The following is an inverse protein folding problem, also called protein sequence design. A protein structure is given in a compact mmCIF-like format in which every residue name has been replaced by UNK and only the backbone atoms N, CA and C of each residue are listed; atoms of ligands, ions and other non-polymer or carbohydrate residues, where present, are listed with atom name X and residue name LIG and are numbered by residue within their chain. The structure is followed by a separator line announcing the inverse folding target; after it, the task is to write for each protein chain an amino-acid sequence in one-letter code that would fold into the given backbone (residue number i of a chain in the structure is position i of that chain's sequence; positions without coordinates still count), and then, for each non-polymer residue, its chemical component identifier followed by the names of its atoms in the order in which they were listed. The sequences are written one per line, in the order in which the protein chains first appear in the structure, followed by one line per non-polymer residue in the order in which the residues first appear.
data_IF_870018358764
#
_entry.id   IF_870018358764
#
_cell.length_a   1.000
_cell.length_b   1.000
_cell.length_c   1.000
_cell.angle_alpha   90.00
_cell.angle_beta   90.00
_cell.angle_gamma   90.00
#
_symmetry.space_group_name_H-M   'P 1'
#
loop_
_entity.id
_entity.type
_entity.pdbx_description
1 polymer ?
#
# COMPACT_ATOMS: atom_id res chain seq x y z
N UNK A 1 -1.22 27.20 29.21
CA UNK A 1 -0.73 28.06 27.61
C UNK A 1 0.72 27.50 27.23
N UNK A 2 1.32 27.18 27.08
CA UNK A 2 2.54 26.37 26.31
C UNK A 2 2.98 27.82 25.52
N UNK A 3 4.24 28.63 26.23
CA UNK A 3 4.70 29.36 25.48
C UNK A 3 5.72 29.24 24.36
N UNK A 4 5.15 29.97 23.23
CA UNK A 4 5.99 29.55 21.81
C UNK A 4 7.72 29.66 22.24
N UNK A 5 7.97 28.59 21.35
CA UNK A 5 9.62 28.55 21.64
C UNK A 5 10.33 30.03 21.20
N UNK A 6 9.80 30.77 20.06
CA UNK A 6 10.04 32.50 19.99
C UNK A 6 9.70 33.18 21.67
N UNK A 7 8.72 33.05 22.33
CA UNK A 7 9.08 33.75 23.36
C UNK A 7 9.61 33.25 24.02
N UNK A 8 10.27 32.05 24.73
CA UNK A 8 11.42 31.46 25.05
C UNK A 8 12.38 32.34 25.27
N UNK A 9 12.93 31.90 23.94
CA UNK A 9 14.25 32.64 23.26
C UNK A 9 14.51 34.08 23.52
N UNK A 10 12.92 35.04 23.15
CA UNK A 10 13.09 36.52 23.98
C UNK A 10 13.22 36.36 25.27
N UNK A 11 12.80 35.51 26.16
CA UNK A 11 12.81 35.98 27.41
C UNK A 11 14.22 35.81 27.57
N UNK A 12 14.93 34.39 27.17
CA UNK A 12 15.69 33.96 27.40
C UNK A 12 17.47 35.67 27.16
N UNK A 13 17.19 36.43 25.83
CA UNK A 13 17.59 37.04 26.01
C UNK A 13 17.43 38.46 26.71
N UNK A 14 16.31 38.63 27.37
CA UNK A 14 15.94 39.70 28.11
C UNK A 14 16.85 39.44 29.43
N UNK A 15 16.54 38.20 30.16
CA UNK A 15 17.54 37.25 30.67
C UNK A 15 18.63 37.69 31.11
N UNK A 16 19.45 37.24 29.96
CA UNK A 16 21.12 37.56 29.45
C UNK A 16 21.19 38.97 29.48
N UNK A 17 20.30 39.83 28.94
CA UNK A 17 20.73 41.44 28.99
C UNK A 17 20.79 41.79 30.28
N UNK A 18 19.85 41.48 30.54
CA UNK A 18 19.84 41.52 32.78
C UNK A 18 21.02 41.41 33.28
N UNK A 19 21.16 40.08 33.28
CA UNK A 19 22.70 39.65 33.72
C UNK A 19 23.61 40.28 33.36
N UNK A 20 24.06 41.41 32.29
CA UNK A 20 24.77 41.48 31.67
C UNK A 20 24.76 43.26 32.50
N UNK A 21 23.63 43.86 32.40
CA UNK A 21 23.54 44.97 33.31
C UNK A 21 23.86 45.06 34.98
N UNK A 22 23.35 43.94 35.02
CA UNK A 22 23.63 43.40 36.51
C UNK A 22 25.28 43.21 36.97
N UNK A 23 26.15 42.68 36.11
CA UNK A 23 27.54 42.64 36.15
C UNK A 23 28.29 43.63 35.71
N UNK A 24 27.90 44.17 34.93
CA UNK A 24 28.49 45.79 34.57
C UNK A 24 28.08 46.70 35.97
N UNK A 25 26.88 46.72 36.35
CA UNK A 25 26.40 47.51 37.53
C UNK A 25 27.17 46.92 38.85
N UNK A 26 27.67 45.86 38.73
CA UNK A 26 28.37 45.38 40.02
C UNK A 26 29.84 45.68 40.22
N UNK A 27 30.24 45.69 38.51
CA UNK A 27 32.07 46.24 37.73
C UNK A 27 32.25 47.75 38.71
N UNK A 28 31.01 48.85 37.97
CA UNK A 28 30.70 50.01 38.55
C UNK A 28 31.29 50.19 40.00
N UNK A 29 30.21 49.60 40.78
CA UNK A 29 30.13 49.35 42.13
C UNK A 29 31.17 49.10 42.99
N UNK A 30 32.06 47.64 42.65
CA UNK A 30 33.39 47.76 42.45
C UNK A 30 34.08 48.59 42.42
N UNK A 31 33.97 49.28 41.20
CA UNK A 31 35.39 50.65 40.85
C UNK A 31 34.51 51.64 42.03
N UNK A 32 33.33 52.09 42.59
CA UNK A 32 33.86 52.91 43.39
C UNK A 32 33.86 52.93 44.80
N UNK A 33 34.33 51.24 45.42
CA UNK A 33 34.88 50.91 46.26
C UNK A 33 36.26 50.92 46.28
N UNK A 34 37.25 50.52 45.43
CA UNK A 34 38.82 50.80 44.89
C UNK A 34 38.39 52.12 45.02
N UNK A 35 37.46 53.22 44.63
CA UNK A 35 38.18 54.77 44.21
C UNK A 35 38.18 55.45 45.42
N UNK A 36 37.45 54.99 46.35
CA UNK A 36 36.45 54.99 48.26
C UNK A 36 38.38 54.99 48.80
N UNK A 37 38.82 53.58 48.24
CA UNK A 37 40.73 53.06 48.89
C UNK A 37 41.69 53.30 48.63
N UNK A 38 41.49 53.84 47.12
CA UNK A 38 42.13 55.02 46.22
C UNK A 38 42.43 56.35 46.97
N UNK A 39 41.45 56.90 47.51
CA UNK A 39 41.27 58.47 48.07
C UNK A 39 41.94 58.20 49.17
N UNK A 40 41.73 57.24 50.59
CA UNK A 40 42.26 57.10 51.84
C UNK A 40 43.36 57.00 51.66
N UNK A 41 44.53 56.59 50.39
CA UNK A 41 45.77 56.10 50.30
C UNK A 41 46.26 57.38 49.83
N UNK A 42 45.59 58.31 48.75
CA UNK A 42 46.28 59.66 48.46
C UNK A 42 46.33 60.65 49.79
N UNK A 43 45.05 60.28 51.00
CA UNK A 43 45.26 61.50 51.79
C UNK A 43 46.07 60.87 52.99
N UNK A 44 46.31 60.19 52.94
CA UNK A 44 47.80 59.40 53.80
C UNK A 44 49.07 59.64 53.26
N UNK A 45 48.88 59.64 51.72
CA UNK A 45 50.52 60.08 50.77
C UNK A 45 50.44 61.53 51.46
N UNK A 46 49.38 62.47 51.42
CA UNK A 46 49.56 63.88 51.96
C UNK A 46 49.91 64.17 53.14
N UNK A 47 49.11 63.45 53.95
CA UNK A 47 49.56 63.16 55.58
C UNK A 47 51.17 63.03 55.60
N UNK A 48 51.55 62.39 54.83
CA UNK A 48 52.91 61.75 55.30
C UNK A 48 53.98 62.89 54.45
N UNK A 49 53.36 63.15 53.76
CA UNK A 49 54.25 64.48 52.64
C UNK A 49 54.35 65.66 53.79
N UNK A 50 52.96 66.14 54.81
CA UNK A 50 53.08 67.31 55.44
C UNK A 50 54.22 66.93 56.35
N UNK A 51 54.22 65.29 57.23
CA UNK A 51 55.08 65.04 58.37
C UNK A 51 56.16 64.65 57.62
N UNK A 52 56.51 64.73 56.96
CA UNK A 52 58.39 64.65 55.77
C UNK A 52 58.82 65.97 55.93
N UNK A 53 57.97 67.17 55.52
CA UNK A 53 57.78 68.41 55.19
C UNK A 53 57.97 69.03 56.37
N UNK A 54 57.74 68.23 57.39
CA UNK A 54 57.52 69.25 58.98
C UNK A 54 59.01 68.22 59.49
N UNK A 55 59.54 67.21 59.35
CA UNK A 55 60.83 66.59 59.72
C UNK A 55 62.03 67.18 59.26
N UNK A 56 61.86 67.77 57.50
CA UNK A 56 63.17 68.38 56.89
C UNK A 56 63.35 69.76 57.73
N UNK A 57 62.76 69.90 59.30
CA UNK A 57 63.77 71.36 59.96
C UNK A 57 65.03 70.23 60.43
N UNK A 58 66.29 70.83 60.64
CA UNK A 58 67.78 70.37 61.04
C UNK A 58 67.46 70.02 62.24
N UNK A 59 67.53 69.31 63.22
CA UNK A 59 67.85 68.57 64.49
C UNK A 59 67.72 66.99 63.99
N UNK A 60 69.31 66.31 64.35
CA UNK A 60 69.81 65.11 63.68
C UNK A 60 69.39 64.34 64.96
N UNK A 61 68.21 63.04 64.53
CA UNK A 61 68.22 62.02 65.05
C UNK A 61 67.63 60.68 64.60
N UNK A 62 66.95 61.03 62.95
CA UNK A 62 65.57 60.45 62.53
C UNK A 62 66.15 59.96 61.43
N UNK A 63 67.36 59.57 61.39
CA UNK A 63 68.00 58.93 60.10
C UNK A 63 67.28 57.65 59.40
N UNK A 64 66.62 56.56 60.77
CA UNK A 64 66.63 55.15 61.00
C UNK A 64 64.84 54.94 60.20
N UNK A 65 63.88 56.34 60.18
CA UNK A 65 62.59 56.04 59.59
C UNK A 65 62.75 57.21 58.09
N UNK A 66 64.28 57.05 57.98
CA UNK A 66 63.94 57.35 56.59
C UNK A 66 63.80 55.91 55.82
N UNK A 67 64.86 55.07 55.90
CA UNK A 67 65.23 53.66 55.58
C UNK A 67 63.07 52.96 55.78
N UNK A 68 62.24 53.48 56.89
CA UNK A 68 60.89 52.50 57.09
C UNK A 68 60.25 53.43 56.11
N UNK A 69 60.49 54.92 55.58
CA UNK A 69 59.75 55.51 54.50
C UNK A 69 59.84 55.39 53.10
N UNK A 70 61.13 54.62 52.81
CA UNK A 70 61.55 53.73 51.28
C UNK A 70 60.54 53.35 51.10
N UNK A 71 60.13 52.50 51.86
CA UNK A 71 59.47 51.44 51.88
C UNK A 71 57.92 51.57 52.23
N UNK A 72 57.55 52.44 52.48
CA UNK A 72 55.94 53.03 52.80
C UNK A 72 55.95 53.31 51.65
N UNK A 73 56.42 53.78 50.96
CA UNK A 73 56.51 54.79 49.91
C UNK A 73 56.49 53.63 48.75
N UNK A 74 57.12 53.02 48.72
CA UNK A 74 57.10 52.06 47.59
C UNK A 74 55.88 50.88 47.76
N UNK A 75 55.76 50.82 48.93
CA UNK A 75 54.07 50.04 49.28
C UNK A 75 52.84 50.61 48.70
N UNK A 76 52.71 52.19 48.94
CA UNK A 76 51.74 53.02 48.28
C UNK A 76 51.59 52.71 46.85
N UNK A 77 53.10 53.58 46.16
CA UNK A 77 53.15 52.98 44.83
C UNK A 77 52.93 51.91 43.99
N UNK A 78 52.88 50.77 45.02
CA UNK A 78 52.76 49.40 44.22
C UNK A 78 51.01 48.95 44.89
N UNK A 79 50.60 49.69 45.75
CA UNK A 79 49.01 49.35 46.18
C UNK A 79 48.63 50.02 44.82
N UNK A 80 48.79 51.60 44.38
CA UNK A 80 48.16 52.14 43.56
C UNK A 80 48.00 51.69 42.34
N UNK A 81 49.17 50.86 41.86
CA UNK A 81 49.41 50.61 40.45
C UNK A 81 48.81 48.79 40.54
N UNK A 82 48.66 48.05 41.59
CA UNK A 82 47.93 47.59 41.96
C UNK A 82 46.11 47.39 41.61
N UNK A 83 45.89 48.60 42.38
CA UNK A 83 44.51 49.17 42.00
C UNK A 83 44.19 49.27 40.62
N UNK A 84 44.73 50.30 40.10
CA UNK A 84 44.86 50.52 38.78
C UNK A 84 44.56 49.37 37.86
N UNK A 85 45.51 48.22 37.95
CA UNK A 85 45.36 46.99 37.30
C UNK A 85 43.74 46.40 37.55
N UNK A 86 43.80 46.13 38.72
CA UNK A 86 42.51 45.91 39.00
C UNK A 86 41.20 46.12 38.49
N UNK A 87 41.36 47.85 37.99
CA UNK A 87 40.20 48.58 37.40
C UNK A 87 40.09 48.11 36.05
N UNK A 88 41.27 48.32 35.62
CA UNK A 88 41.13 47.61 33.94
C UNK A 88 41.26 46.00 33.91
N UNK A 89 41.28 45.19 34.71
CA UNK A 89 40.55 43.73 34.74
C UNK A 89 39.15 43.81 34.58
N UNK A 90 38.98 43.96 35.54
CA UNK A 90 37.02 44.48 35.69
C UNK A 90 36.11 44.87 34.70
N UNK A 91 36.74 46.22 33.98
CA UNK A 91 36.45 46.82 32.66
C UNK A 91 36.43 45.74 31.50
N UNK A 92 37.79 44.76 31.56
CA UNK A 92 38.15 44.27 30.03
C UNK A 92 36.94 43.14 30.60
N UNK A 93 37.08 42.14 31.73
CA UNK A 93 36.19 41.30 31.79
C UNK A 93 34.81 41.74 31.55
N UNK A 94 34.07 42.81 32.03
CA UNK A 94 32.73 42.61 31.92
C UNK A 94 32.59 42.98 30.23
N UNK A 95 33.45 43.64 29.43
CA UNK A 95 33.25 44.05 27.98
C UNK A 95 33.20 43.07 26.83
N UNK A 96 34.49 42.32 27.60
CA UNK A 96 34.09 40.59 27.09
C UNK A 96 33.50 39.66 27.20
N UNK A 97 32.45 39.75 28.64
CA UNK A 97 31.32 38.88 29.01
C UNK A 97 30.23 39.71 28.02
N UNK A 98 29.62 41.04 27.75
CA UNK A 98 29.01 41.51 26.66
C UNK A 98 28.81 41.07 25.48
N UNK A 99 30.09 41.40 25.07
CA UNK A 99 30.58 40.85 23.48
C UNK A 99 30.08 39.37 23.56
N UNK A 100 30.75 38.55 24.13
CA UNK A 100 30.40 37.54 24.11
C UNK A 100 29.20 36.99 24.04
N UNK A 101 28.31 37.36 24.94
CA UNK A 101 27.24 37.51 25.13
C UNK A 101 26.10 37.69 23.85
N UNK A 102 26.20 38.92 23.68
CA UNK A 102 25.78 39.55 22.61
C UNK A 102 26.19 38.61 20.89
N UNK A 103 27.09 38.06 20.46
CA UNK A 103 27.79 37.23 19.77
C UNK A 103 26.45 36.19 19.80
N UNK A 104 26.80 35.24 20.99
CA UNK A 104 25.60 34.10 21.67
C UNK A 104 24.31 34.50 21.09
N UNK A 105 23.81 35.36 21.37
CA UNK A 105 22.44 35.66 21.33
C UNK A 105 22.32 36.51 19.61
N UNK A 106 23.25 36.66 19.00
CA UNK A 106 23.07 36.83 17.34
C UNK A 106 23.04 35.75 16.62
N UNK A 107 23.59 34.71 16.86
CA UNK A 107 24.32 33.22 16.48
C UNK A 107 23.45 32.47 16.78
N UNK A 108 22.85 31.91 18.23
CA UNK A 108 22.21 30.85 18.79
C UNK A 108 21.03 30.57 18.15
N UNK A 109 19.86 31.69 17.90
CA UNK A 109 18.63 31.37 16.97
C UNK A 109 18.98 31.11 15.67
N UNK A 110 19.85 31.54 14.79
CA UNK A 110 20.76 31.22 13.45
C UNK A 110 20.77 29.90 13.06
N UNK A 111 21.68 29.77 14.20
CA UNK A 111 22.20 28.22 14.07
C UNK A 111 21.94 26.98 14.87
N UNK A 112 21.17 27.07 15.61
CA UNK A 112 20.21 26.34 16.51
C UNK A 112 18.57 26.46 16.29
N UNK A 113 18.26 27.39 16.93
CA UNK A 113 16.51 27.34 17.18
C UNK A 113 15.73 27.25 15.71
N UNK A 114 16.42 28.17 14.73
CA UNK A 114 15.52 28.40 13.63
C UNK A 114 15.34 26.88 12.92
N UNK A 115 16.33 26.46 12.52
CA UNK A 115 16.85 25.05 11.96
C UNK A 115 15.53 23.78 13.05
N UNK A 116 15.76 23.83 13.53
CA UNK A 116 14.95 22.93 14.71
C UNK A 116 13.50 23.14 14.70
N UNK A 117 13.19 24.60 14.79
CA UNK A 117 11.49 24.96 14.40
C UNK A 117 10.84 24.32 12.73
N UNK A 118 12.22 24.43 11.51
CA UNK A 118 11.71 23.99 10.53
C UNK A 118 11.27 22.92 10.60
N UNK A 119 12.32 21.93 11.27
CA UNK A 119 12.02 20.32 10.94
C UNK A 119 10.63 19.82 12.01
N UNK A 120 10.86 20.59 13.01
CA UNK A 120 9.21 20.57 14.03
C UNK A 120 8.07 21.20 12.80
N UNK A 121 8.23 21.96 12.25
CA UNK A 121 6.85 22.68 10.77
C UNK A 121 6.74 21.14 10.01
N UNK A 122 8.13 20.89 9.78
CA UNK A 122 8.17 20.15 8.40
C UNK A 122 7.08 18.74 9.09
N UNK A 123 7.61 18.63 10.23
CA UNK A 123 6.77 16.80 10.92
C UNK A 123 5.48 17.65 10.73
N UNK A 124 4.79 18.43 11.34
CA UNK A 124 3.42 18.60 10.75
C UNK A 124 2.71 18.66 9.84
N UNK A 125 3.42 18.90 8.45
CA UNK A 125 2.87 18.66 7.10
C UNK A 125 3.31 17.04 6.63
N UNK A 126 3.76 17.19 6.75
CA UNK A 126 4.15 15.54 7.04
C UNK A 126 3.32 14.50 7.68
N UNK A 127 2.57 14.60 8.77
CA UNK A 127 1.48 14.05 9.46
C UNK A 127 0.16 14.47 8.67
N UNK A 128 -0.03 15.49 8.09
CA UNK A 128 -0.89 16.01 7.27
C UNK A 128 -0.79 15.05 5.53
N UNK A 129 0.06 14.43 5.46
CA UNK A 129 0.17 13.33 4.28
C UNK A 129 1.28 14.75 2.86
N UNK A 130 1.46 16.06 3.27
CA UNK A 130 2.29 16.50 2.58
C UNK A 130 3.84 15.80 2.72
N UNK A 131 4.30 14.64 2.26
CA UNK A 131 5.63 14.15 1.85
C UNK A 131 6.45 15.04 1.05
N UNK A 132 6.06 15.69 -0.10
CA UNK A 132 7.19 16.45 -0.69
C UNK A 132 7.65 18.21 -0.40
N UNK A 133 6.97 18.32 1.05
CA UNK A 133 7.55 18.97 1.65
C UNK A 133 9.30 19.13 2.09
N UNK A 134 10.30 19.88 1.76
CA UNK A 134 11.49 19.74 2.01
C UNK A 134 12.02 20.94 3.22
N UNK A 135 13.27 20.68 4.08
CA UNK A 135 13.21 22.11 4.52
C UNK A 135 14.29 22.28 3.94
N UNK A 136 14.54 23.70 3.34
CA UNK A 136 15.51 24.29 2.24
C UNK A 136 16.59 25.04 2.66
N UNK A 137 17.14 24.95 4.16
CA UNK A 137 17.74 25.93 4.82
C UNK A 137 18.77 24.87 5.66
N UNK A 138 20.12 24.85 5.16
CA UNK A 138 21.44 24.33 5.65
C UNK A 138 22.02 25.62 6.23
N UNK A 139 21.68 26.17 7.89
CA UNK A 139 22.13 27.38 8.04
C UNK A 139 22.20 26.50 10.07
N UNK A 140 23.34 26.10 9.86
CA UNK A 140 23.35 25.32 11.43
C UNK A 140 24.39 24.95 11.53
N UNK A 141 24.50 24.00 12.84
CA UNK A 141 26.04 23.30 13.23
C UNK A 141 26.06 21.91 12.10
N UNK A 142 27.51 21.68 12.26
CA UNK A 142 27.26 20.11 11.36
C UNK A 142 26.16 18.81 11.83
N UNK A 143 26.05 19.04 12.89
CA UNK A 143 25.27 17.61 13.62
C UNK A 143 23.65 18.55 13.13
N UNK A 144 23.47 19.64 13.43
CA UNK A 144 22.09 20.14 12.39
C UNK A 144 22.01 19.58 11.08
N UNK A 145 23.14 20.63 10.49
CA UNK A 145 23.55 19.70 8.95
C UNK A 145 22.66 17.80 8.83
N UNK A 146 23.48 17.34 9.33
CA UNK A 146 23.17 16.26 9.29
C UNK A 146 21.53 15.50 9.53
N UNK A 147 20.83 15.82 10.75
CA UNK A 147 19.92 15.92 11.07
C UNK A 147 18.77 16.74 10.14
N UNK A 148 18.49 17.50 9.36
CA UNK A 148 18.39 17.83 8.44
C UNK A 148 18.19 17.23 6.88
N UNK A 149 19.69 16.62 6.64
CA UNK A 149 19.79 15.84 5.73
C UNK A 149 19.18 14.56 5.69
N UNK A 150 19.36 13.54 7.01
CA UNK A 150 18.39 12.62 7.85
C UNK A 150 17.28 12.38 7.11
N UNK A 151 16.53 13.87 8.04
CA UNK A 151 14.89 13.59 7.72
C UNK A 151 14.75 13.95 6.51
N UNK A 152 15.36 14.85 5.26
CA UNK A 152 14.73 14.93 3.98
C UNK A 152 14.97 13.44 3.38
N UNK A 153 15.71 12.41 3.96
CA UNK A 153 16.28 11.21 3.34
C UNK A 153 15.18 10.13 3.26
N UNK A 154 14.56 10.64 4.90
CA UNK A 154 13.22 9.59 5.06
C UNK A 154 11.99 9.97 4.68
N UNK A 155 12.26 11.84 4.37
CA UNK A 155 10.72 12.27 3.57
C UNK A 155 10.76 11.35 1.73
N UNK A 156 11.86 11.32 1.61
CA UNK A 156 11.78 10.94 0.05
C UNK A 156 11.80 9.46 0.03
N UNK A 157 12.08 8.35 0.99
CA UNK A 157 11.94 7.08 1.01
C UNK A 157 10.34 6.69 1.08
N UNK A 158 9.78 7.87 2.03
CA UNK A 158 8.23 7.64 2.47
C UNK A 158 7.21 8.06 1.01
N UNK A 159 7.91 9.12 0.60
CA UNK A 159 7.13 9.76 -0.81
C UNK A 159 6.93 8.60 -1.69
N UNK A 160 8.58 8.12 -2.15
CA UNK A 160 8.75 7.17 -3.26
C UNK A 160 7.83 6.26 -2.74
N UNK A 161 7.61 5.25 -1.57
CA UNK A 161 7.10 3.99 -0.94
C UNK A 161 5.61 4.40 -0.92
N UNK A 162 5.53 5.23 -1.11
CA UNK A 162 3.40 5.90 -1.23
C UNK A 162 3.46 5.81 -2.43
N UNK A 163 4.33 6.22 -3.33
CA UNK A 163 3.78 6.81 -4.82
C UNK A 163 3.64 5.09 -5.74
N UNK A 164 4.95 4.42 -4.72
CA UNK A 164 4.91 2.48 -5.14
C UNK A 164 3.60 1.91 -5.11
N UNK A 165 3.15 2.43 -3.47
CA UNK A 165 1.71 1.77 -2.87
C UNK A 165 0.39 2.02 -3.65
N UNK A 166 0.19 3.26 -4.25
CA UNK A 166 -0.73 3.71 -4.83
C UNK A 166 -0.68 3.42 -6.53
N UNK A 167 0.35 3.37 -6.73
CA UNK A 167 0.74 2.53 -8.35
C UNK A 167 0.36 1.30 -7.74
N UNK A 168 0.73 0.26 -7.04
CA UNK A 168 0.57 -0.84 -6.91
C UNK A 168 -1.24 -1.28 -6.42
N UNK A 169 -1.55 -0.40 -6.27
CA UNK A 169 -2.98 -0.43 -5.58
C UNK A 169 -3.97 -0.12 -6.72
N UNK A 170 -3.24 0.49 -7.58
CA UNK A 170 -4.25 0.93 -9.12
C UNK A 170 -4.15 -0.14 -9.93
N UNK A 171 -2.87 -1.08 -9.64
CA UNK A 171 -2.69 -2.18 -10.50
C UNK A 171 -3.31 -3.20 -10.64
N UNK A 172 -3.89 -3.89 -8.87
CA UNK A 172 -4.77 -4.27 -7.95
C UNK A 172 -6.27 -4.33 -8.67
N UNK A 173 -6.56 -3.03 -8.65
CA UNK A 173 -7.61 -2.81 -8.86
C UNK A 173 -8.35 -2.73 -10.08
N UNK A 174 -7.41 -2.51 -11.23
CA UNK A 174 -7.07 -3.43 -12.67
C UNK A 174 -7.43 -4.93 -12.95
N UNK A 175 -6.44 -5.63 -12.19
CA UNK A 175 -6.42 -6.53 -12.16
C UNK A 175 -7.82 -7.46 -11.91
N UNK A 176 -8.42 -7.04 -10.62
CA UNK A 176 -9.66 -7.35 -10.10
C UNK A 176 -10.81 -7.16 -10.63
N UNK A 177 -10.43 -6.08 -11.72
CA UNK A 177 -12.00 -6.04 -12.45
C UNK A 177 -11.36 -6.59 -13.86
N UNK A 178 -10.16 -6.71 -14.42
CA UNK A 178 -10.22 -8.18 -15.33
C UNK A 178 -10.53 -9.53 -14.59
N UNK A 179 -10.15 -9.87 -13.68
CA UNK A 179 -10.26 -11.26 -13.04
C UNK A 179 -12.61 -11.16 -12.71
N UNK A 180 -13.24 -10.45 -12.58
CA UNK A 180 -13.97 -10.04 -12.46
C UNK A 180 -14.73 -10.81 -13.64
N UNK A 181 -14.39 -9.91 -14.92
CA UNK A 181 -14.65 -10.03 -16.11
C UNK A 181 -14.37 -11.37 -16.61
N UNK A 182 -13.40 -11.87 -16.17
CA UNK A 182 -13.04 -13.03 -16.98
C UNK A 182 -13.82 -14.71 -16.25
N UNK A 183 -14.38 -14.09 -14.96
CA UNK A 183 -15.00 -15.31 -14.37
C UNK A 183 -16.54 -15.18 -14.76
N UNK A 184 -17.06 -14.06 -14.91
CA UNK A 184 -18.57 -13.82 -15.97
C UNK A 184 -18.45 -14.69 -17.30
N UNK A 185 -17.39 -13.97 -18.10
CA UNK A 185 -17.05 -14.97 -19.29
C UNK A 185 -17.13 -16.05 -19.47
N UNK A 186 -16.08 -16.97 -17.94
CA UNK A 186 -16.30 -18.88 -18.08
C UNK A 186 -17.50 -19.25 -17.06
N UNK A 187 -17.92 -18.17 -16.53
CA UNK A 187 -19.52 -18.78 -16.54
C UNK A 187 -20.33 -18.65 -17.31
N UNK A 188 -20.35 -18.07 -18.62
CA UNK A 188 -21.32 -17.63 -19.75
C UNK A 188 -21.03 -18.54 -20.53
N UNK A 189 -19.84 -19.09 -20.91
CA UNK A 189 -19.36 -20.41 -21.26
C UNK A 189 -19.58 -21.33 -21.02
N UNK A 190 -19.34 -21.56 -19.58
CA UNK A 190 -19.90 -23.10 -18.89
C UNK A 190 -21.55 -23.59 -19.38
N UNK A 191 -22.13 -22.41 -18.83
CA UNK A 191 -23.68 -22.51 -19.03
C UNK A 191 -24.24 -22.61 -20.81
N UNK A 192 -23.28 -22.00 -21.23
CA UNK A 192 -23.65 -22.44 -22.83
C UNK A 192 -23.01 -23.82 -22.98
N UNK A 193 -21.83 -24.79 -22.50
CA UNK A 193 -21.60 -25.58 -23.20
C UNK A 193 -22.66 -26.79 -22.27
N UNK A 194 -23.04 -26.40 -20.63
CA UNK A 194 -24.06 -26.91 -20.32
C UNK A 194 -25.25 -26.82 -21.08
N UNK A 195 -25.67 -26.36 -21.73
CA UNK A 195 -26.92 -26.43 -22.69
C UNK A 195 -26.75 -27.39 -23.98
N UNK A 196 -25.68 -27.10 -24.44
CA UNK A 196 -25.09 -27.74 -25.98
C UNK A 196 -25.00 -29.22 -25.48
N UNK A 197 -24.04 -29.61 -24.08
CA UNK A 197 -24.36 -30.70 -23.49
C UNK A 197 -25.65 -31.60 -23.72
N UNK A 198 -26.84 -30.98 -23.08
CA UNK A 198 -28.01 -31.36 -22.45
C UNK A 198 -28.93 -31.30 -24.10
N UNK A 199 -29.05 -30.47 -25.31
CA UNK A 199 -29.45 -30.67 -26.37
C UNK A 199 -28.66 -32.16 -27.00
N UNK A 200 -27.50 -31.92 -27.07
CA UNK A 200 -26.42 -32.89 -27.74
C UNK A 200 -27.37 -34.66 -27.36
N UNK A 201 -27.53 -34.44 -25.66
CA UNK A 201 -27.47 -35.63 -25.03
C UNK A 201 -29.02 -36.04 -25.49
N UNK A 202 -30.38 -34.83 -25.52
CA UNK A 202 -31.83 -35.12 -26.04
C UNK A 202 -31.71 -35.89 -27.37
N UNK A 203 -30.68 -34.98 -28.61
CA UNK A 203 -30.66 -35.66 -29.52
C UNK A 203 -30.60 -36.86 -29.93
N UNK A 204 -29.36 -37.46 -29.24
CA UNK A 204 -28.82 -38.42 -29.43
C UNK A 204 -29.79 -39.32 -28.75
N UNK A 205 -30.56 -39.33 -27.54
CA UNK A 205 -31.78 -40.18 -27.14
C UNK A 205 -32.74 -40.17 -27.71
N UNK A 206 -33.02 -39.30 -28.21
CA UNK A 206 -34.01 -39.26 -29.75
C UNK A 206 -33.66 -40.18 -30.64
N UNK A 207 -32.78 -40.17 -31.25
CA UNK A 207 -32.00 -41.43 -32.42
C UNK A 207 -31.68 -42.62 -31.69
N UNK A 208 -31.51 -43.23 -30.34
CA UNK A 208 -31.33 -44.37 -30.20
C UNK A 208 -32.94 -44.75 -30.01
N UNK A 209 -33.73 -44.12 -29.60
CA UNK A 209 -34.96 -44.86 -29.58
C UNK A 209 -35.48 -44.73 -31.24
N UNK A 210 -35.16 -43.85 -31.82
CA UNK A 210 -35.54 -44.28 -33.27
C UNK A 210 -34.96 -45.57 -34.18
N UNK A 211 -33.31 -45.85 -33.28
CA UNK A 211 -33.35 -46.78 -34.07
C UNK A 211 -33.49 -47.93 -33.37
N UNK A 212 -33.71 -48.11 -32.06
CA UNK A 212 -34.41 -49.00 -31.51
C UNK A 212 -35.84 -49.79 -32.18
N UNK A 213 -36.87 -48.57 -32.51
CA UNK A 213 -37.80 -49.07 -32.94
C UNK A 213 -37.45 -49.25 -34.66
N UNK A 214 -36.99 -48.85 -35.53
CA UNK A 214 -36.46 -49.79 -36.70
C UNK A 214 -35.22 -50.86 -36.34
N UNK A 215 -35.32 -50.84 -35.41
CA UNK A 215 -34.18 -52.70 -35.21
C UNK A 215 -35.41 -53.73 -35.14
N UNK A 216 -36.11 -53.10 -34.32
CA UNK A 216 -37.60 -54.15 -33.76
C UNK A 216 -38.69 -54.36 -35.03
N UNK A 217 -38.79 -53.12 -36.09
CA UNK A 217 -39.50 -53.42 -36.80
C UNK A 217 -39.03 -54.51 -38.00
N UNK A 218 -37.25 -54.28 -38.08
CA UNK A 218 -36.53 -54.96 -39.27
C UNK A 218 -36.76 -56.41 -38.72
N UNK A 219 -36.67 -57.04 -37.52
CA UNK A 219 -36.77 -58.03 -36.83
C UNK A 219 -37.60 -58.74 -37.05
N UNK A 220 -39.36 -57.82 -36.59
CA UNK A 220 -40.17 -58.43 -37.43
C UNK A 220 -40.64 -58.59 -38.73
N UNK A 221 -40.25 -58.04 -39.40
CA UNK A 221 -39.98 -57.88 -41.05
C UNK A 221 -39.55 -59.10 -41.07
N UNK A 222 -38.23 -59.54 -41.07
CA UNK A 222 -37.93 -61.20 -40.91
C UNK A 222 -38.38 -61.80 -40.54
N UNK A 223 -39.06 -62.21 -39.21
CA UNK A 223 -39.60 -63.26 -38.83
C UNK A 223 -40.67 -63.51 -39.13
N UNK A 224 -41.62 -62.23 -39.77
CA UNK A 224 -42.54 -62.35 -40.79
C UNK A 224 -42.66 -62.95 -41.79
N UNK A 225 -41.57 -62.57 -42.80
CA UNK A 225 -41.54 -62.80 -43.98
C UNK A 225 -41.31 -64.57 -44.00
N UNK A 226 -40.40 -65.05 -43.38
CA UNK A 226 -40.25 -66.26 -42.85
C UNK A 226 -41.09 -66.86 -42.67
N UNK A 227 -42.29 -66.96 -41.33
CA UNK A 227 -43.15 -67.66 -41.21
C UNK A 227 -44.37 -67.45 -42.39
N UNK A 228 -44.23 -66.39 -42.85
CA UNK A 228 -45.56 -66.32 -44.33
C UNK A 228 -45.16 -67.33 -45.49
N UNK A 229 -43.59 -67.98 -45.36
CA UNK A 229 -43.40 -69.04 -46.02
C UNK A 229 -43.18 -70.15 -45.64
N UNK A 230 -43.41 -70.35 -44.18
CA UNK A 230 -43.61 -71.37 -43.24
C UNK A 230 -44.98 -71.76 -43.51
N UNK A 231 -46.28 -71.22 -43.68
CA UNK A 231 -47.23 -71.18 -43.35
C UNK A 231 -47.93 -71.51 -44.46
N UNK A 232 -47.46 -71.06 -45.86
CA UNK A 232 -48.06 -70.58 -47.14
C UNK A 232 -47.64 -72.29 -47.40
N UNK A 233 -46.35 -73.12 -46.99
CA UNK A 233 -46.32 -74.63 -47.19
C UNK A 233 -47.25 -75.19 -47.16
N UNK A 234 -47.62 -75.59 -45.68
CA UNK A 234 -48.72 -76.29 -45.14
C UNK A 234 -50.09 -76.31 -45.95
N UNK A 235 -50.41 -74.73 -46.28
CA UNK A 235 -51.56 -74.22 -47.09
C UNK A 235 -51.54 -74.63 -47.97
N UNK A 236 -50.61 -74.41 -49.15
CA UNK A 236 -50.25 -75.04 -50.13
C UNK A 236 -50.79 -76.77 -50.23
N UNK A 237 -49.62 -77.43 -49.40
CA UNK A 237 -49.94 -78.56 -49.54
C UNK A 237 -51.46 -79.19 -48.84
N UNK A 238 -52.46 -78.62 -47.80
CA UNK A 238 -53.79 -78.73 -47.71
C UNK A 238 -54.81 -78.24 -49.41
N UNK A 239 -54.13 -77.25 -49.75
CA UNK A 239 -55.03 -76.80 -50.96
C UNK A 239 -55.01 -78.38 -52.24
N UNK A 240 -53.85 -78.79 -52.20
CA UNK A 240 -53.76 -79.96 -53.13
C UNK A 240 -54.00 -80.96 -53.00
N UNK A 241 -53.84 -81.69 -51.35
CA UNK A 241 -54.86 -82.97 -50.88
C UNK A 241 -55.96 -82.73 -50.98
N UNK A 242 -56.83 -81.20 -50.87
CA UNK A 242 -58.70 -81.39 -51.07
C UNK A 242 -58.56 -81.43 -52.59
N UNK A 243 -58.02 -80.42 -53.89
CA UNK A 243 -57.74 -80.67 -54.80
C UNK A 243 -57.99 -82.34 -55.95
N UNK A 244 -56.91 -82.58 -54.60
CA UNK A 244 -57.20 -84.23 -55.06
C UNK A 244 -57.95 -84.99 -54.57
N UNK A 245 -58.49 -84.72 -53.38
CA UNK A 245 -59.93 -85.44 -53.24
C UNK A 245 -60.64 -84.66 -54.03
N UNK A 246 -60.91 -83.58 -54.15
CA UNK A 246 -62.00 -83.18 -55.07
C UNK A 246 -62.17 -84.07 -56.59
N UNK A 247 -60.74 -84.41 -56.85
CA UNK A 247 -60.97 -84.93 -58.22
C UNK A 247 -61.22 -86.73 -58.06
N UNK A 248 -61.04 -87.17 -57.36
CA UNK A 248 -61.42 -88.69 -56.46
C UNK A 248 -62.88 -88.64 -56.75
N UNK A 249 -63.08 -87.51 -56.21
CA UNK A 249 -64.68 -87.46 -55.53
C UNK A 249 -65.91 -87.54 -56.84
N UNK A 250 -65.69 -88.27 -57.57
CA UNK A 250 -66.79 -87.77 -58.90
C UNK A 250 -68.12 -87.77 -58.51
N UNK A 251 -68.69 -86.04 -58.56
CA UNK A 251 -70.17 -86.00 -58.39
C UNK A 251 -70.98 -86.76 -57.12
N UNK A 252 -70.33 -85.68 -55.74
CA UNK A 252 -71.31 -85.79 -54.34
C UNK A 252 -71.06 -84.99 -54.18
N UNK A 253 -72.54 -84.46 -52.91
CA UNK A 253 -72.58 -83.10 -52.21
C UNK A 253 -71.84 -82.66 -51.53
N UNK A 254 -70.20 -83.71 -51.17
CA UNK A 254 -69.16 -83.05 -51.08
C UNK A 254 -68.25 -82.43 -51.22
N UNK A 255 -68.32 -81.77 -52.76
CA UNK A 255 -67.51 -80.97 -53.39
C UNK A 255 -67.92 -79.45 -53.29
N UNK A 256 -68.69 -79.37 -52.49
CA UNK A 256 -69.58 -78.17 -52.59
C UNK A 256 -68.27 -78.08 -51.06
N UNK A 257 -68.60 -78.76 -49.72
CA UNK A 257 -68.09 -78.30 -49.02
C UNK A 257 -66.30 -78.64 -48.89
N UNK A 258 -65.65 -79.38 -49.88
CA UNK A 258 -64.42 -78.99 -50.29
C UNK A 258 -63.72 -77.59 -50.92
N UNK A 259 -65.02 -77.01 -51.77
CA UNK A 259 -64.16 -75.73 -52.44
C UNK A 259 -64.74 -74.78 -51.08
N UNK A 260 -65.55 -74.60 -50.56
CA UNK A 260 -65.35 -73.63 -49.20
C UNK A 260 -64.32 -74.26 -48.33
N UNK A 261 -63.67 -75.15 -48.07
CA UNK A 261 -62.49 -74.96 -47.56
C UNK A 261 -61.04 -74.62 -48.13
N UNK A 262 -60.98 -74.80 -49.32
CA UNK A 262 -60.17 -74.37 -50.49
C UNK A 262 -60.10 -72.91 -50.93
N UNK A 263 -61.66 -72.40 -50.82
CA UNK A 263 -61.84 -70.64 -50.65
C UNK A 263 -60.91 -69.84 -49.43
N UNK A 264 -61.43 -70.99 -48.41
CA UNK A 264 -61.04 -70.17 -46.87
C UNK A 264 -59.36 -70.62 -46.92
N UNK A 265 -59.52 -71.41 -47.05
CA UNK A 265 -57.50 -71.73 -47.82
C UNK A 265 -56.82 -70.45 -48.15
N UNK A 266 -57.38 -69.98 -49.22
CA UNK A 266 -57.05 -69.39 -49.79
C UNK A 266 -56.87 -67.93 -49.49
N UNK A 267 -58.56 -67.69 -48.44
CA UNK A 267 -58.52 -66.33 -47.99
C UNK A 267 -57.48 -66.17 -47.01
N UNK A 268 -57.27 -67.11 -46.63
CA UNK A 268 -56.04 -67.04 -45.39
C UNK A 268 -54.60 -66.90 -45.70
N UNK A 269 -54.42 -67.50 -46.93
CA UNK A 269 -52.99 -67.36 -47.82
C UNK A 269 -53.18 -65.61 -47.98
N UNK A 270 -54.22 -64.90 -48.43
CA UNK A 270 -54.70 -63.69 -48.72
C UNK A 270 -54.06 -62.59 -47.77
N UNK A 271 -55.25 -62.76 -45.99
CA UNK A 271 -54.72 -61.95 -45.16
C UNK A 271 -53.06 -62.31 -44.62
N UNK A 272 -52.43 -63.55 -44.72
CA UNK A 272 -51.29 -63.77 -44.93
C UNK A 272 -50.42 -62.43 -45.30
N UNK A 273 -50.76 -62.55 -46.74
CA UNK A 273 -50.09 -61.92 -47.10
C UNK A 273 -50.12 -60.07 -47.18
N UNK A 274 -51.42 -59.51 -46.73
CA UNK A 274 -51.45 -58.73 -46.21
C UNK A 274 -51.01 -57.94 -44.83
N UNK A 275 -51.11 -58.64 -44.00
CA UNK A 275 -50.67 -58.31 -42.54
C UNK A 275 -48.99 -58.30 -42.93
N UNK A 276 -48.44 -59.11 -43.69
CA UNK A 276 -46.66 -58.90 -43.46
C UNK A 276 -46.59 -57.72 -44.66
N UNK A 277 -47.23 -56.80 -45.41
CA UNK A 277 -46.80 -55.92 -45.79
C UNK A 277 -47.20 -54.63 -45.19
N UNK A 278 -47.40 -54.82 -44.19
CA UNK A 278 -47.50 -53.59 -42.83
C UNK A 278 -46.36 -53.22 -42.26
N UNK A 279 -45.73 -54.61 -41.76
CA UNK A 279 -44.38 -54.97 -41.13
C UNK A 279 -43.16 -54.96 -41.71
N UNK A 280 -43.28 -54.94 -43.50
CA UNK A 280 -41.80 -54.45 -44.11
C UNK A 280 -42.21 -53.22 -44.34
N UNK A 281 -40.82 -52.53 -43.70
CA UNK A 281 -40.81 -51.18 -43.63
C UNK A 281 -40.17 -50.55 -44.97
N UNK A 282 -41.17 -49.47 -45.87
CA UNK A 282 -40.91 -49.05 -46.72
C UNK A 282 -40.19 -48.45 -47.21
N UNK A 283 -38.95 -48.95 -47.88
CA UNK A 283 -37.84 -48.50 -47.93
C UNK A 283 -37.93 -47.09 -48.74
N UNK A 284 -38.10 -45.87 -48.37
CA UNK A 284 -37.81 -44.70 -48.63
C UNK A 284 -36.75 -44.63 -49.64
N UNK A 285 -36.97 -44.72 -51.24
CA UNK A 285 -36.10 -44.66 -52.10
C UNK A 285 -35.48 -43.06 -52.04
N UNK A 286 -34.24 -42.97 -51.51
CA UNK A 286 -33.52 -41.75 -50.93
C UNK A 286 -33.28 -41.29 -52.53
N UNK A 287 -34.00 -40.25 -53.42
CA UNK A 287 -33.50 -40.03 -55.04
C UNK A 287 -32.99 -38.45 -54.10
N UNK A 288 -31.80 -38.58 -54.36
CA UNK A 288 -30.77 -37.27 -54.42
C UNK A 288 -30.92 -35.94 -55.07
N UNK A 289 -31.66 -35.35 -53.79
CA UNK A 289 -32.63 -33.66 -54.66
C UNK A 289 -31.25 -33.11 -54.51
N UNK A 290 -30.86 -31.93 -55.54
CA UNK A 290 -30.18 -30.82 -55.52
C UNK A 290 -30.62 -30.42 -54.72
N UNK A 291 -30.28 -29.08 -53.61
CA UNK A 291 -30.96 -28.23 -53.17
C UNK A 291 -31.28 -26.96 -54.09
N UNK A 292 -30.88 -26.90 -55.38
CA UNK A 292 -30.44 -25.77 -56.24
C UNK A 292 -31.50 -25.92 -57.44
N UNK A 293 -32.72 -26.64 -57.58
CA UNK A 293 -33.46 -26.71 -58.23
C UNK A 293 -35.21 -26.27 -57.88
#
# INVERSE_FOLDING_TARGET
MRMTLDKQIRIGFIAMLLIIVMVSGFSIFSLGKLRHSKSKVGDKEYTLTEIIRGITNPDTDKIENIFEKENLFGVIQNADTQIGLAYSNVIIISAAAVLFGGIITLMFPRRVTKPVMSLVEATVNVREGDYSYRVEKIQGTDEIARLVNSFNKMLNTIENEHTELEERNAELEEMNALNAKLLEETRSFNKLLEDSVREVKEDLDQKHRELVRAEKLATIGEIATRIAHEIRNPLSGIVVALENLRSELSFNASNGRISEIINEVNRLDSIIRELFQLAIPRQLGLVRSDPNE
#
